data_IF_632253107060
#
_entry.id   IF_632253107060
#
_cell.length_a   1.000
_cell.length_b   1.000
_cell.length_c   1.000
_cell.angle_alpha   90.00
_cell.angle_beta   90.00
_cell.angle_gamma   90.00
#
_symmetry.space_group_name_H-M   'P 1'
#
loop_
_entity.id
_entity.type
_entity.pdbx_description
1 polymer ?
#
# COMPACT_ATOMS: atom_id res chain seq x y z
N UNK A 1 -16.51 29.14 66.31
CA UNK A 1 -15.66 29.69 64.73
C UNK A 1 -15.76 28.45 63.96
N UNK A 2 -16.61 28.32 63.33
CA UNK A 2 -16.98 27.19 62.58
C UNK A 2 -18.12 27.05 61.37
N UNK A 3 -19.01 28.23 61.62
CA UNK A 3 -19.93 28.28 60.47
C UNK A 3 -19.87 29.94 59.73
N UNK A 4 -18.87 30.25 59.25
CA UNK A 4 -18.57 31.66 58.39
C UNK A 4 -17.40 30.80 56.91
N UNK A 5 -17.29 29.76 56.89
CA UNK A 5 -16.32 29.13 55.65
C UNK A 5 -17.66 28.26 54.41
N UNK A 6 -19.11 28.29 55.07
CA UNK A 6 -20.16 27.51 54.55
C UNK A 6 -20.56 28.32 53.64
N UNK A 7 -20.90 29.76 53.76
CA UNK A 7 -21.85 30.97 53.53
C UNK A 7 -21.16 31.55 51.83
N UNK A 8 -19.73 31.08 52.07
CA UNK A 8 -18.67 31.71 50.93
C UNK A 8 -18.80 30.92 49.94
N UNK A 9 -19.17 29.65 50.03
CA UNK A 9 -19.17 28.57 48.60
C UNK A 9 -20.09 28.50 47.83
N UNK A 10 -21.15 28.64 48.66
CA UNK A 10 -22.72 28.84 48.09
C UNK A 10 -23.30 30.08 47.02
N UNK A 11 -22.68 31.09 47.83
CA UNK A 11 -22.72 32.21 46.81
C UNK A 11 -22.22 32.23 45.71
N UNK A 12 -20.82 31.75 45.29
CA UNK A 12 -20.25 31.76 43.96
C UNK A 12 -21.27 30.54 42.84
N UNK A 13 -21.35 29.43 43.41
CA UNK A 13 -21.76 28.55 42.59
C UNK A 13 -23.26 29.22 41.84
N UNK A 14 -24.07 29.88 42.60
CA UNK A 14 -25.45 30.48 42.04
C UNK A 14 -25.47 31.65 41.32
N UNK A 15 -23.81 32.04 41.26
CA UNK A 15 -23.71 33.58 40.20
C UNK A 15 -23.57 32.84 38.67
N UNK A 16 -22.74 31.90 38.58
CA UNK A 16 -22.40 30.95 37.15
C UNK A 16 -23.27 30.56 36.66
N UNK A 17 -24.36 29.88 37.47
CA UNK A 17 -25.33 29.34 36.83
C UNK A 17 -26.32 30.27 36.14
N UNK A 18 -26.27 31.49 36.47
CA UNK A 18 -27.27 32.42 36.36
C UNK A 18 -26.75 33.49 35.22
N UNK A 19 -25.51 33.36 34.52
CA UNK A 19 -24.66 33.78 33.46
C UNK A 19 -24.94 33.43 32.14
N UNK A 20 -25.42 31.83 32.66
CA UNK A 20 -25.40 31.22 31.15
C UNK A 20 -26.49 31.20 30.63
N UNK A 21 -27.98 31.61 31.34
CA UNK A 21 -29.07 31.17 30.85
C UNK A 21 -29.94 32.51 30.16
N UNK A 22 -28.79 34.20 30.68
CA UNK A 22 -29.30 34.81 29.95
C UNK A 22 -28.59 35.41 28.87
N UNK A 23 -27.70 34.98 28.02
CA UNK A 23 -27.11 34.74 27.21
C UNK A 23 -27.73 33.83 25.82
N UNK A 24 -28.21 33.06 26.15
CA UNK A 24 -29.24 32.32 24.86
C UNK A 24 -30.56 32.54 24.58
N UNK A 25 -31.19 33.94 25.56
CA UNK A 25 -32.40 34.02 24.90
C UNK A 25 -32.60 35.43 24.27
N UNK A 26 -31.61 36.17 24.46
CA UNK A 26 -31.63 37.45 23.99
C UNK A 26 -31.05 37.88 22.82
N UNK A 27 -30.41 37.35 22.37
CA UNK A 27 -29.95 37.16 20.37
C UNK A 27 -30.33 36.35 19.62
N UNK A 28 -31.46 35.73 19.46
CA UNK A 28 -31.94 34.59 18.42
C UNK A 28 -33.58 35.41 18.91
N UNK A 29 -33.73 36.78 17.64
CA UNK A 29 -34.07 36.68 16.20
C UNK A 29 -33.86 37.55 15.64
N UNK A 30 -32.58 37.54 14.40
CA UNK A 30 -32.36 38.30 13.44
C UNK A 30 -31.41 38.10 12.95
N UNK A 31 -31.85 36.76 12.30
CA UNK A 31 -31.41 36.10 11.11
C UNK A 31 -32.25 35.16 10.38
N UNK A 32 -33.85 35.76 10.37
CA UNK A 32 -34.72 34.78 9.23
C UNK A 32 -35.11 36.22 8.46
N UNK A 33 -34.17 35.72 7.25
CA UNK A 33 -34.06 36.33 6.20
C UNK A 33 -33.27 36.79 5.21
N UNK A 34 -32.46 35.47 4.66
CA UNK A 34 -31.28 35.38 3.57
C UNK A 34 -32.07 33.72 2.96
N UNK A 35 -32.99 33.43 2.19
CA UNK A 35 -32.83 32.71 1.32
C UNK A 35 -32.16 33.10 0.32
N UNK A 36 -30.82 32.12 0.66
CA UNK A 36 -30.09 31.77 -1.41
C UNK A 36 -30.03 30.16 -0.66
N UNK A 37 -30.40 29.59 -2.12
CA UNK A 37 -29.89 28.08 -2.30
C UNK A 37 -28.76 27.87 -1.68
N UNK A 38 -29.10 26.77 -1.07
CA UNK A 38 -28.00 25.91 -0.91
C UNK A 38 -28.34 24.66 -1.43
N UNK A 39 -27.04 24.61 -2.42
CA UNK A 39 -27.32 23.26 -3.25
C UNK A 39 -27.03 22.32 -2.48
N UNK A 40 -27.22 21.07 -2.03
CA UNK A 40 -26.57 20.37 -1.30
C UNK A 40 -26.16 19.52 -2.28
N UNK A 41 -24.54 19.82 -2.65
CA UNK A 41 -24.09 19.08 -3.03
C UNK A 41 -23.63 17.77 -1.72
N UNK A 42 -24.52 16.70 -2.37
CA UNK A 42 -23.90 15.24 -1.46
C UNK A 42 -22.35 15.40 -1.83
N UNK A 43 -21.39 15.79 -0.86
CA UNK A 43 -19.90 15.37 -1.04
C UNK A 43 -19.90 13.68 -1.20
N UNK A 44 -20.27 13.06 -2.11
CA UNK A 44 -19.39 11.81 -2.59
C UNK A 44 -18.03 11.75 -1.55
N UNK A 45 -18.38 10.92 -0.75
CA UNK A 45 -17.19 10.44 0.01
C UNK A 45 -16.18 9.89 -1.00
N UNK A 46 -15.03 10.86 -1.62
CA UNK A 46 -13.97 10.83 -2.64
C UNK A 46 -13.51 9.83 -1.93
N UNK A 47 -13.08 8.42 -2.42
CA UNK A 47 -12.25 7.30 -1.78
C UNK A 47 -11.04 8.15 -2.46
N UNK A 48 -10.09 8.46 -2.09
CA UNK A 48 -8.43 8.50 -2.11
C UNK A 48 -8.10 6.88 -2.51
N UNK A 49 -8.04 6.42 -3.90
CA UNK A 49 -7.26 5.64 -3.90
C UNK A 49 -6.14 6.14 -4.59
N UNK A 50 -4.97 4.71 -4.15
CA UNK A 50 -3.60 4.52 -5.24
C UNK A 50 -3.75 3.01 -5.71
N UNK A 51 -3.86 3.01 -6.85
CA UNK A 51 -4.12 2.10 -7.95
C UNK A 51 -2.35 2.14 -8.86
N UNK A 52 -1.90 0.97 -8.30
CA UNK A 52 -0.62 0.91 -9.38
C UNK A 52 -1.36 -0.70 -10.31
N UNK A 53 -0.68 -0.35 -11.82
CA UNK A 53 -0.51 -1.30 -12.49
C UNK A 53 0.88 -2.18 -12.63
N UNK A 54 1.26 -3.11 -12.29
CA UNK A 54 2.85 -3.58 -12.62
C UNK A 54 2.63 -4.45 -13.91
N UNK A 55 3.06 -3.93 -15.23
CA UNK A 55 3.52 -4.62 -16.18
C UNK A 55 5.07 -4.86 -15.93
N UNK A 56 5.06 -6.43 -16.51
CA UNK A 56 6.51 -6.95 -16.34
C UNK A 56 6.87 -7.90 -17.38
N UNK A 57 7.60 -7.48 -17.94
CA UNK A 57 8.47 -8.56 -19.05
C UNK A 57 9.07 -9.72 -18.42
N UNK A 58 8.61 -11.34 -18.68
CA UNK A 58 9.37 -12.45 -18.68
C UNK A 58 10.03 -12.73 -19.83
N UNK A 59 10.22 -11.96 -20.70
CA UNK A 59 11.30 -12.21 -21.27
C UNK A 59 12.68 -13.59 -21.12
N UNK A 60 13.10 -14.55 -22.04
CA UNK A 60 14.63 -15.03 -21.56
C UNK A 60 15.33 -14.19 -20.26
N UNK A 61 15.93 -12.77 -20.99
CA UNK A 61 16.64 -11.74 -20.14
C UNK A 61 16.26 -11.36 -18.80
N UNK A 62 15.05 -10.85 -18.31
CA UNK A 62 14.56 -10.41 -17.19
C UNK A 62 14.66 -11.36 -16.11
N UNK A 63 14.92 -12.45 -15.84
CA UNK A 63 15.13 -12.86 -15.04
C UNK A 63 15.66 -11.96 -13.63
N UNK A 64 16.83 -11.05 -13.72
CA UNK A 64 17.51 -10.22 -12.69
C UNK A 64 16.48 -9.06 -12.17
N UNK A 65 15.75 -8.61 -13.16
CA UNK A 65 14.87 -8.03 -12.84
C UNK A 65 13.46 -8.11 -12.10
N UNK A 66 13.02 -9.12 -12.12
CA UNK A 66 12.35 -10.21 -11.44
C UNK A 66 12.85 -10.31 -10.14
N UNK A 67 13.80 -10.75 -9.93
CA UNK A 67 14.71 -11.05 -8.79
C UNK A 67 14.88 -9.51 -7.67
N UNK A 68 14.83 -9.07 -8.41
CA UNK A 68 15.09 -7.61 -7.68
C UNK A 68 13.49 -6.80 -7.49
N UNK A 69 12.69 -7.07 -8.38
CA UNK A 69 11.04 -7.02 -7.78
C UNK A 69 10.47 -7.22 -6.60
N UNK A 70 11.24 -8.85 -6.57
CA UNK A 70 10.46 -9.31 -5.35
C UNK A 70 11.69 -9.38 -4.27
N UNK A 71 12.81 -9.13 -4.54
CA UNK A 71 13.70 -8.60 -2.98
C UNK A 71 13.34 -7.41 -2.85
N UNK A 72 12.27 -6.41 -3.34
CA UNK A 72 12.43 -5.22 -3.07
C UNK A 72 10.79 -4.83 -2.79
N UNK A 73 10.00 -5.42 -3.09
CA UNK A 73 8.34 -5.62 -3.35
C UNK A 73 8.08 -4.73 -1.99
N UNK A 74 8.08 -5.37 -0.80
CA UNK A 74 7.96 -4.91 0.56
C UNK A 74 8.01 -3.45 0.80
N UNK A 75 9.53 -3.18 0.85
CA UNK A 75 9.59 -1.67 0.43
C UNK A 75 9.33 -0.93 -0.35
N UNK A 76 8.85 -1.25 -1.79
CA UNK A 76 7.85 -0.41 -2.38
C UNK A 76 6.59 -0.15 -1.99
N UNK A 77 6.43 -1.08 -1.48
CA UNK A 77 4.85 -1.66 -0.76
C UNK A 77 4.55 -0.50 0.31
N UNK A 78 5.38 -1.05 1.20
CA UNK A 78 5.84 0.45 2.63
C UNK A 78 6.00 2.05 2.08
N UNK A 79 6.39 2.35 0.97
CA UNK A 79 6.52 3.47 0.79
C UNK A 79 4.81 3.77 0.05
N UNK A 80 4.31 3.24 -0.75
CA UNK A 80 2.93 3.46 -1.18
C UNK A 80 2.05 3.37 0.07
N UNK A 81 2.06 2.76 1.31
CA UNK A 81 1.41 2.84 2.18
C UNK A 81 1.54 4.06 3.37
N UNK A 82 2.47 4.49 3.28
CA UNK A 82 2.88 6.15 3.63
C UNK A 82 2.37 7.05 2.77
N UNK A 83 1.76 6.88 1.69
CA UNK A 83 1.35 8.02 1.25
C UNK A 83 0.00 8.38 1.38
N UNK A 84 -0.07 9.38 1.42
CA UNK A 84 -1.37 10.08 2.19
C UNK A 84 -2.41 11.13 1.56
N UNK A 85 -3.38 11.14 1.48
CA UNK A 85 -4.31 12.42 0.42
C UNK A 85 -4.54 13.67 1.91
N UNK A 86 -4.30 14.92 2.26
CA UNK A 86 -5.06 15.72 3.29
C UNK A 86 -4.98 14.70 4.48
N UNK A 87 -4.36 14.14 4.86
CA UNK A 87 -4.06 13.59 6.58
C UNK A 87 -5.55 12.27 6.70
N UNK A 88 -6.26 12.15 5.46
CA UNK A 88 -6.93 10.78 5.07
C UNK A 88 -6.45 9.58 4.31
N UNK A 89 -7.01 8.53 4.94
CA UNK A 89 -6.43 7.33 4.83
C UNK A 89 -6.71 7.24 2.85
N UNK A 90 -5.72 6.42 2.75
CA UNK A 90 -6.17 6.33 1.06
C UNK A 90 -6.18 4.36 0.98
N UNK A 91 -6.72 3.92 0.09
CA UNK A 91 -6.93 2.36 -0.32
C UNK A 91 -5.76 2.11 -1.11
N UNK A 92 -4.91 0.68 -1.03
CA UNK A 92 -3.78 0.52 -1.99
C UNK A 92 -4.52 -0.91 -3.19
N UNK A 93 -4.76 -0.48 -4.05
CA UNK A 93 -4.69 -1.26 -4.85
C UNK A 93 -3.71 -1.85 -6.15
N UNK A 94 -3.60 -3.14 -6.17
CA UNK A 94 -2.25 -3.19 -7.33
C UNK A 94 -2.66 -4.52 -7.96
N UNK A 95 -2.53 -4.69 -9.39
CA UNK A 95 -2.49 -5.32 -9.99
C UNK A 95 -1.32 -5.92 -10.91
N UNK A 96 -1.65 -6.86 -11.51
CA UNK A 96 -0.24 -7.66 -11.90
C UNK A 96 -0.17 -7.80 -13.27
N UNK A 97 0.16 -7.90 -14.34
CA UNK A 97 0.44 -8.72 -15.91
C UNK A 97 1.87 -8.88 -15.96
N UNK A 98 2.03 -10.31 -16.27
CA UNK A 98 3.36 -10.65 -17.59
C UNK A 98 3.13 -10.31 -19.06
N UNK A 99 4.28 -9.73 -19.42
CA UNK A 99 4.11 -9.75 -21.18
C UNK A 99 5.50 -10.06 -21.62
N UNK A 100 5.54 -10.36 -23.02
CA UNK A 100 6.69 -11.23 -23.63
C UNK A 100 6.97 -12.63 -23.30
N UNK A 101 5.85 -13.44 -22.97
CA UNK A 101 5.60 -15.05 -22.89
C UNK A 101 4.81 -15.48 -23.47
N UNK A 102 4.91 -16.29 -24.64
CA UNK A 102 4.22 -17.20 -25.73
C UNK A 102 4.02 -18.19 -25.08
N UNK A 103 4.37 -18.90 -23.80
CA UNK A 103 3.49 -19.89 -23.71
C UNK A 103 2.28 -20.38 -23.16
N UNK A 104 1.63 -19.26 -22.39
CA UNK A 104 0.25 -19.30 -22.28
C UNK A 104 -0.93 -19.45 -23.57
N UNK A 105 -0.84 -18.51 -24.44
CA UNK A 105 -1.47 -18.48 -25.20
C UNK A 105 -1.30 -17.47 -27.42
N UNK A 106 -1.89 -17.71 -27.74
CA UNK A 106 -1.63 -16.88 -29.06
C UNK A 106 -1.37 -15.40 -28.71
N UNK A 107 -2.10 -14.37 -27.25
CA UNK A 107 -1.48 -13.48 -26.93
C UNK A 107 -0.71 -13.31 -25.89
N UNK A 108 0.44 -12.79 -25.86
CA UNK A 108 1.81 -12.67 -24.93
C UNK A 108 1.71 -11.79 -23.55
N UNK A 109 0.08 -11.52 -23.60
CA UNK A 109 -0.07 -10.72 -22.47
C UNK A 109 -0.98 -11.30 -21.47
N UNK A 110 -0.47 -11.34 -20.65
CA UNK A 110 -1.54 -12.00 -19.12
C UNK A 110 -1.81 -11.12 -18.24
N UNK A 111 -2.93 -10.75 -18.03
CA UNK A 111 -3.64 -10.44 -16.30
C UNK A 111 -3.57 -11.94 -15.33
N UNK A 112 -2.41 -11.32 -14.56
CA UNK A 112 -2.57 -12.27 -13.62
C UNK A 112 -3.06 -11.61 -11.85
N UNK A 113 -3.29 -10.66 -12.34
CA UNK A 113 -3.99 -10.30 -11.05
C UNK A 113 -4.79 -8.89 -11.37
N UNK A 114 -6.19 -8.88 -11.26
CA UNK A 114 -6.54 -7.45 -11.41
C UNK A 114 -6.28 -6.51 -10.15
N UNK A 115 -6.46 -5.26 -10.16
CA UNK A 115 -6.46 -4.57 -8.86
C UNK A 115 -7.19 -5.59 -7.86
N UNK A 116 -5.81 -5.53 -6.98
CA UNK A 116 -6.29 -5.94 -5.69
C UNK A 116 -5.50 -5.67 -4.23
N UNK A 117 -6.21 -5.27 -2.99
CA UNK A 117 -5.72 -5.02 -1.91
C UNK A 117 -5.11 -6.16 -0.97
N UNK A 118 -5.09 -7.41 -1.57
CA UNK A 118 -4.43 -8.80 -1.10
C UNK A 118 -3.21 -8.49 -1.65
N UNK A 119 -2.14 -7.88 -0.83
CA UNK A 119 -0.59 -8.15 -0.85
C UNK A 119 -0.02 -9.04 -1.09
N UNK A 120 -0.60 -10.41 -0.68
CA UNK A 120 -0.17 -11.70 -0.98
C UNK A 120 -0.39 -12.47 -1.36
N UNK A 121 -1.28 -11.99 -2.24
CA UNK A 121 -2.07 -12.42 -4.07
C UNK A 121 -0.56 -11.64 -4.51
N UNK A 122 -0.62 -10.65 -4.26
CA UNK A 122 0.55 -10.18 -5.30
C UNK A 122 1.74 -10.85 -4.97
N UNK A 123 1.95 -11.09 -3.65
CA UNK A 123 3.67 -11.36 -3.96
C UNK A 123 3.65 -12.95 -4.53
N UNK A 124 2.04 -13.82 -4.02
CA UNK A 124 2.49 -14.99 -4.42
C UNK A 124 2.66 -15.22 -6.07
N UNK A 125 1.77 -14.83 -6.54
CA UNK A 125 1.40 -14.15 -8.31
C UNK A 125 3.34 -13.84 -8.64
N UNK A 126 3.85 -12.84 -7.88
CA UNK A 126 4.97 -12.23 -8.13
C UNK A 126 5.75 -13.27 -7.94
N UNK A 127 5.96 -13.98 -6.99
CA UNK A 127 6.95 -15.57 -7.03
C UNK A 127 6.79 -16.31 -8.07
N UNK A 128 5.67 -16.50 -8.47
CA UNK A 128 5.17 -17.63 -9.09
C UNK A 128 5.80 -17.58 -11.21
N UNK A 129 6.22 -16.41 -11.38
CA UNK A 129 6.74 -15.95 -12.37
C UNK A 129 8.00 -16.58 -12.77
N UNK A 130 8.05 -16.93 -13.98
CA UNK A 130 9.46 -17.69 -14.21
C UNK A 130 9.41 -16.92 -15.92
N UNK A 131 10.64 -16.89 -16.35
CA UNK A 131 10.63 -16.28 -17.78
C UNK A 131 10.71 -17.39 -18.96
N UNK A 132 10.30 -16.95 -19.69
CA UNK A 132 10.25 -17.47 -21.10
C UNK A 132 10.51 -16.58 -21.64
N UNK A 133 11.14 -17.25 -23.81
CA UNK A 133 11.43 -15.91 -24.79
C UNK A 133 10.35 -15.21 -25.16
N UNK A 134 9.74 -14.53 -25.39
CA UNK A 134 9.02 -13.74 -26.72
C UNK A 134 9.16 -12.57 -27.27
N UNK A 135 8.54 -11.90 -27.47
CA UNK A 135 8.39 -10.34 -27.99
C UNK A 135 7.88 -9.16 -27.01
N UNK A 136 8.47 -8.10 -26.61
CA UNK A 136 7.97 -7.37 -26.12
C UNK A 136 6.97 -6.18 -26.25
N UNK A 137 5.62 -6.53 -26.43
CA UNK A 137 4.48 -5.82 -26.80
C UNK A 137 3.87 -4.76 -25.91
N UNK A 138 4.93 -3.95 -25.50
CA UNK A 138 4.75 -2.59 -24.56
C UNK A 138 3.51 -1.90 -24.95
N UNK A 139 3.29 -1.32 -26.13
CA UNK A 139 2.09 -0.34 -26.58
C UNK A 139 0.83 -1.74 -26.21
N UNK A 140 0.88 -2.53 -26.50
CA UNK A 140 -0.63 -3.59 -26.41
C UNK A 140 -0.71 -3.82 -24.92
N UNK A 141 0.46 -4.18 -23.88
CA UNK A 141 -0.04 -4.47 -22.51
C UNK A 141 -0.18 -3.10 -21.92
N UNK A 142 0.13 -2.21 -22.37
CA UNK A 142 -0.32 -0.58 -21.76
C UNK A 142 -1.82 -0.23 -22.08
N UNK A 143 -2.13 -0.28 -23.06
CA UNK A 143 -3.53 -0.78 -23.86
C UNK A 143 -4.56 -1.68 -23.44
N UNK A 144 -3.86 -2.47 -23.25
CA UNK A 144 -4.68 -3.87 -22.24
C UNK A 144 -5.02 -3.14 -20.85
N UNK A 145 -4.17 -3.29 -20.14
CA UNK A 145 -3.93 -2.65 -18.46
C UNK A 145 -4.86 -1.62 -18.48
N UNK A 146 -5.35 -0.52 -19.64
CA UNK A 146 -5.87 0.48 -19.38
C UNK A 146 -7.47 0.27 -19.36
N UNK A 147 -7.66 -0.54 -20.64
CA UNK A 147 -8.95 -0.97 -20.73
C UNK A 147 -9.60 -1.89 -19.78
N UNK A 148 -8.68 -3.31 -19.52
CA UNK A 148 -9.63 -3.84 -18.58
C UNK A 148 -9.52 -3.77 -16.97
N UNK A 149 -8.88 -2.99 -16.46
CA UNK A 149 -8.47 -2.89 -15.40
C UNK A 149 -9.67 -2.24 -14.75
N UNK A 150 -9.84 -1.99 -13.76
CA UNK A 150 -11.04 -1.39 -13.25
C UNK A 150 -10.72 0.07 -12.48
N UNK A 151 -10.24 1.07 -13.52
CA UNK A 151 -9.23 2.02 -12.55
C UNK A 151 -10.48 3.23 -12.27
N UNK A 152 -9.98 3.63 -11.21
CA UNK A 152 -10.83 4.78 -10.36
C UNK A 152 -11.05 5.79 -11.49
N UNK A 153 -12.37 6.49 -11.12
CA UNK A 153 -12.95 7.52 -12.19
C UNK A 153 -12.95 8.66 -11.47
N UNK A 154 -12.20 8.57 -9.81
CA UNK A 154 -12.74 9.99 -9.33
C UNK A 154 -11.06 10.36 -10.02
N UNK A 155 -10.65 11.86 -10.35
CA UNK A 155 -9.68 12.49 -10.82
C UNK A 155 -8.17 12.74 -9.88
N UNK A 156 -9.13 12.20 -8.62
CA UNK A 156 -8.07 12.57 -7.25
C UNK A 156 -7.36 11.45 -6.99
N UNK A 157 -7.96 10.27 -7.44
CA UNK A 157 -6.57 9.01 -7.31
C UNK A 157 -5.56 9.06 -7.77
N UNK A 158 -4.59 8.56 -7.19
CA UNK A 158 -3.30 8.37 -7.64
C UNK A 158 -2.94 7.24 -8.54
N UNK A 159 -2.87 7.41 -9.68
CA UNK A 159 -2.68 6.20 -10.72
C UNK A 159 -1.70 5.80 -11.55
N UNK A 160 -0.87 4.89 -11.14
CA UNK A 160 0.31 4.63 -12.09
C UNK A 160 0.90 3.24 -12.53
N UNK A 161 1.31 3.13 -13.66
CA UNK A 161 1.79 1.76 -14.34
C UNK A 161 2.97 1.94 -14.18
N UNK A 162 3.81 0.96 -13.75
CA UNK A 162 5.17 0.48 -14.02
C UNK A 162 5.40 -0.55 -14.67
N UNK A 163 6.00 -0.27 -16.18
CA UNK A 163 6.43 -1.13 -16.95
C UNK A 163 7.45 -1.51 -17.16
N UNK A 164 8.55 -2.50 -17.34
CA UNK A 164 9.26 -3.27 -17.16
C UNK A 164 9.89 -4.21 -18.09
N UNK A 165 10.98 -4.04 -19.10
CA UNK A 165 11.40 -4.66 -19.92
C UNK A 165 12.90 -4.21 -20.44
N UNK A 166 12.95 -4.74 -21.01
CA UNK A 166 14.80 -4.64 -22.01
C UNK A 166 14.85 -4.67 -23.72
N UNK A 167 13.93 -4.87 -24.24
CA UNK A 167 13.53 -4.86 -25.56
C UNK A 167 12.88 -3.12 -25.79
N UNK A 168 13.28 -2.64 -27.25
CA UNK A 168 12.51 -1.67 -28.07
C UNK A 168 11.49 -1.50 -27.38
N UNK A 169 10.66 0.06 -26.82
CA UNK A 169 9.71 -0.16 -26.27
C UNK A 169 8.35 0.05 -27.51
N UNK A 170 9.30 -0.13 -28.59
CA UNK A 170 8.27 0.29 -29.94
C UNK A 170 7.88 -1.31 -31.08
N UNK A 171 8.60 -2.12 -30.19
CA UNK A 171 7.95 -3.53 -30.80
C UNK A 171 6.16 -3.74 -30.44
N UNK A 172 5.81 -4.87 -31.55
CA UNK A 172 4.19 -4.99 -31.53
C UNK A 172 3.60 -4.07 -32.13
N UNK A 173 2.31 -4.80 -32.61
CA UNK A 173 1.75 -3.94 -33.24
C UNK A 173 0.84 -2.51 -32.99
N UNK A 174 0.60 -2.36 -31.93
CA UNK A 174 0.11 -1.31 -30.73
C UNK A 174 1.32 -0.02 -30.96
N UNK A 175 0.27 1.06 -31.48
CA UNK A 175 1.57 2.49 -31.52
C UNK A 175 1.64 2.32 -29.88
N UNK A 176 3.09 2.44 -29.09
CA UNK A 176 3.06 2.91 -27.48
C UNK A 176 2.64 4.30 -27.81
N UNK A 177 3.10 5.17 -28.30
CA UNK A 177 2.41 6.75 -28.00
C UNK A 177 1.08 7.03 -27.90
N UNK A 178 0.55 6.53 -28.85
CA UNK A 178 -0.93 6.10 -28.68
C UNK A 178 -1.42 5.95 -27.49
N UNK A 179 -0.81 4.54 -26.79
CA UNK A 179 -1.04 4.00 -26.01
C UNK A 179 -0.82 4.94 -24.28
N UNK A 180 0.27 5.58 -24.37
CA UNK A 180 0.60 6.69 -23.90
C UNK A 180 -0.11 8.05 -24.01
N UNK A 181 -0.40 8.60 -24.68
CA UNK A 181 -1.67 9.46 -24.86
C UNK A 181 -3.08 8.77 -24.52
N UNK A 182 -3.68 7.90 -24.31
CA UNK A 182 -4.44 6.92 -24.06
C UNK A 182 -4.43 7.40 -22.14
N UNK A 183 -3.13 6.68 -22.05
CA UNK A 183 -3.38 6.89 -20.27
C UNK A 183 -2.98 7.81 -19.70
N UNK A 184 -2.37 8.93 -20.36
CA UNK A 184 -2.61 10.58 -19.78
C UNK A 184 -3.44 11.46 -20.13
N UNK A 185 -4.66 10.78 -21.10
CA UNK A 185 -6.08 11.07 -20.97
C UNK A 185 -7.21 10.79 -19.61
N UNK A 186 -6.46 9.63 -19.41
CA UNK A 186 -7.21 8.83 -18.17
C UNK A 186 -6.29 9.56 -16.69
N UNK A 187 -5.93 10.51 -16.73
CA UNK A 187 -4.85 10.43 -15.42
C UNK A 187 -3.96 9.80 -14.86
N UNK A 188 -3.67 8.65 -15.85
CA UNK A 188 -2.67 7.58 -15.64
C UNK A 188 -1.32 7.75 -15.73
N UNK A 189 -0.24 7.94 -14.41
CA UNK A 189 1.40 7.77 -15.33
C UNK A 189 1.86 6.49 -15.49
N UNK A 190 2.34 6.60 -16.62
CA UNK A 190 3.39 5.67 -16.98
C UNK A 190 4.91 5.77 -16.76
N UNK A 191 5.22 4.41 -15.88
CA UNK A 191 6.76 4.80 -15.41
C UNK A 191 7.41 3.61 -15.59
N UNK A 192 8.60 4.01 -16.75
CA UNK A 192 9.28 2.99 -17.41
C UNK A 192 10.78 2.67 -16.88
N UNK A 193 10.67 1.31 -16.70
CA UNK A 193 12.15 0.57 -16.26
C UNK A 193 12.59 0.04 -17.26
N UNK A 194 13.53 0.62 -17.62
CA UNK A 194 14.77 -0.50 -19.04
C UNK A 194 15.61 -1.26 -18.15
N UNK A 195 15.70 -2.52 -18.38
CA UNK A 195 16.17 -3.61 -18.08
C UNK A 195 17.77 -3.44 -18.59
N UNK A 196 18.49 -3.00 -18.82
CA UNK A 196 20.31 -2.63 -18.87
C UNK A 196 20.47 -1.29 -19.08
N UNK A 197 21.46 -1.10 -19.89
CA UNK A 197 21.86 0.63 -20.00
C UNK A 197 20.89 1.83 -20.04
N UNK A 198 21.20 2.64 -19.73
CA UNK A 198 20.77 4.25 -19.63
C UNK A 198 20.17 4.80 -20.99
N UNK A 199 21.07 4.61 -21.58
CA UNK A 199 20.74 5.23 -23.27
C UNK A 199 21.03 4.42 -23.99
N UNK A 200 20.78 2.99 -24.07
CA UNK A 200 20.18 2.05 -24.65
C UNK A 200 18.53 2.18 -24.62
N UNK A 201 18.17 2.37 -23.40
CA UNK A 201 16.34 2.59 -22.76
C UNK A 201 16.14 3.94 -23.69
N UNK A 202 17.13 5.04 -23.85
CA UNK A 202 16.20 6.15 -23.78
C UNK A 202 16.35 6.04 -25.96
N UNK A 203 17.14 5.19 -26.08
CA UNK A 203 17.26 4.64 -28.08
C UNK A 203 16.18 4.36 -28.32
N UNK A 204 16.11 2.81 -27.34
CA UNK A 204 14.59 2.27 -27.26
C UNK A 204 13.55 2.69 -27.10
N UNK A 205 13.55 4.05 -26.63
CA UNK A 205 11.99 5.20 -26.72
C UNK A 205 11.29 4.77 -25.55
N UNK A 206 11.87 4.43 -24.58
CA UNK A 206 11.17 3.70 -23.08
C UNK A 206 11.06 5.00 -22.06
N UNK A 207 12.21 6.16 -22.36
CA UNK A 207 12.16 7.55 -21.67
C UNK A 207 11.37 8.20 -22.10
N UNK A 208 10.72 8.53 -23.58
CA UNK A 208 9.95 8.83 -24.49
C UNK A 208 8.58 8.47 -24.05
N UNK A 209 7.98 6.83 -23.95
CA UNK A 209 7.01 6.36 -23.26
C UNK A 209 7.06 6.88 -22.25
N UNK A 210 7.47 6.82 -21.41
CA UNK A 210 7.31 7.63 -19.67
C UNK A 210 6.82 9.30 -19.61
N UNK A 211 7.33 9.91 -20.58
CA UNK A 211 7.44 11.17 -20.84
C UNK A 211 6.28 11.86 -21.46
N UNK A 212 5.45 10.89 -22.59
CA UNK A 212 3.66 10.69 -23.31
C UNK A 212 2.99 11.00 -22.44
N UNK A 213 3.30 10.57 -21.04
CA UNK A 213 2.25 9.97 -20.17
C UNK A 213 2.60 10.78 -18.64
N UNK A 214 3.55 11.42 -18.97
CA UNK A 214 4.04 12.15 -17.33
C UNK A 214 4.72 12.07 -16.25
N UNK A 215 4.83 10.52 -16.65
CA UNK A 215 5.90 9.47 -15.67
C UNK A 215 7.05 9.70 -15.59
N UNK A 216 7.72 8.66 -15.00
CA UNK A 216 9.62 8.43 -14.95
C UNK A 216 9.85 7.80 -15.88
N UNK A 217 11.41 8.16 -16.30
CA UNK A 217 12.07 6.97 -17.03
C UNK A 217 13.54 6.29 -15.85
N UNK A 218 13.42 5.69 -15.66
CA UNK A 218 14.04 4.51 -14.75
C UNK A 218 15.05 3.27 -15.79
N UNK A 219 15.81 2.92 -15.46
CA UNK A 219 17.17 2.11 -16.30
C UNK A 219 17.90 1.10 -14.47
N UNK A 220 17.62 0.35 -14.48
CA UNK A 220 18.13 -0.78 -13.99
C UNK A 220 19.25 -1.79 -14.09
N UNK A 221 20.33 -1.86 -13.49
CA UNK A 221 21.14 -2.68 -14.02
C UNK A 221 20.94 -4.24 -13.25
N UNK A 222 20.44 -5.36 -13.91
CA UNK A 222 20.05 -6.22 -13.22
C UNK A 222 21.29 -6.98 -13.05
N UNK A 223 22.43 -6.69 -13.53
CA UNK A 223 23.45 -8.19 -12.82
C UNK A 223 23.93 -6.97 -11.15
N UNK A 224 23.33 -5.81 -10.81
CA UNK A 224 23.84 -5.39 -9.53
C UNK A 224 22.80 -6.09 -8.45
N UNK A 225 23.17 -6.42 -7.26
CA UNK A 225 22.87 -7.04 -6.32
C UNK A 225 22.12 -5.63 -5.31
N UNK A 226 21.06 -6.38 -4.88
CA UNK A 226 20.64 -4.84 -4.04
C UNK A 226 21.71 -5.10 -2.52
N UNK A 227 21.95 -4.25 -2.21
CA UNK A 227 23.33 -4.12 -0.89
C UNK A 227 22.29 -3.74 0.05
N UNK A 228 21.92 -4.54 1.09
CA UNK A 228 21.02 -4.96 2.46
C UNK A 228 21.94 -4.30 2.89
N UNK A 229 21.54 -3.59 4.13
CA UNK A 229 22.19 -3.59 5.60
C UNK A 229 21.65 -4.09 6.67
N UNK A 230 22.18 -4.77 7.04
CA UNK A 230 21.89 -6.04 8.42
C UNK A 230 21.74 -5.00 9.68
N UNK A 231 20.54 -5.00 10.02
CA UNK A 231 20.27 -3.54 11.43
C UNK A 231 19.92 -4.91 12.56
N UNK A 232 20.76 -4.51 13.92
CA UNK A 232 20.46 -5.07 15.37
C UNK A 232 19.08 -5.17 15.37
N UNK A 233 18.10 -4.66 14.66
CA UNK A 233 16.67 -4.98 15.02
C UNK A 233 16.07 -5.64 14.01
N UNK A 234 16.49 -6.28 13.21
CA UNK A 234 15.79 -7.63 12.23
C UNK A 234 15.47 -8.40 12.60
N UNK A 235 16.34 -8.99 13.38
CA UNK A 235 16.32 -10.74 14.65
C UNK A 235 14.90 -10.25 15.04
N UNK A 236 15.12 -8.81 16.03
CA UNK A 236 13.53 -8.94 16.63
C UNK A 236 12.40 -8.74 16.05
N UNK A 237 12.72 -8.09 14.69
CA UNK A 237 11.58 -7.79 14.24
C UNK A 237 10.68 -9.27 13.74
N UNK A 238 11.75 -9.99 13.06
CA UNK A 238 11.45 -11.54 12.71
C UNK A 238 10.70 -12.47 13.81
N UNK A 239 11.36 -11.88 14.98
CA UNK A 239 10.90 -12.74 16.06
C UNK A 239 9.40 -12.47 16.57
N UNK A 240 9.07 -11.05 16.15
CA UNK A 240 8.05 -10.44 16.66
C UNK A 240 6.72 -10.75 15.24
N UNK A 241 7.24 -11.00 14.61
CA UNK A 241 6.42 -11.31 12.95
C UNK A 241 5.57 -12.86 13.42
N UNK A 242 6.53 -14.02 14.08
CA UNK A 242 6.46 -14.83 14.13
C UNK A 242 5.26 -14.80 15.12
N UNK A 243 4.91 -13.98 16.33
CA UNK A 243 4.01 -13.94 17.70
C UNK A 243 2.74 -13.46 16.99
N UNK A 244 3.08 -12.09 15.76
CA UNK A 244 1.92 -11.61 15.24
C UNK A 244 0.98 -12.71 14.48
N UNK A 245 2.15 -13.55 13.71
CA UNK A 245 1.47 -15.21 12.57
C UNK A 245 0.36 -15.51 13.43
N UNK A 246 0.86 -15.86 14.89
CA UNK A 246 -0.10 -16.45 15.41
C UNK A 246 -1.40 -15.82 16.17
N UNK A 247 -1.49 -14.69 15.99
CA UNK A 247 -2.80 -13.72 15.88
C UNK A 247 -3.55 -13.95 14.98
N UNK A 248 -3.53 -14.14 13.94
CA UNK A 248 -4.57 -14.55 12.89
C UNK A 248 -5.17 -15.79 13.04
N UNK A 249 -6.98 -15.61 12.84
CA UNK A 249 -7.92 -16.67 13.16
C UNK A 249 -8.22 -16.53 11.83
N UNK A 250 -8.19 -17.91 11.10
CA UNK A 250 -8.43 -18.15 9.99
C UNK A 250 -10.25 -18.21 9.93
N UNK A 251 -11.12 -17.59 9.16
CA UNK A 251 -12.45 -17.98 9.14
C UNK A 251 -12.72 -18.16 7.50
N UNK A 252 -14.10 -19.05 7.05
CA UNK A 252 -14.55 -19.01 5.86
C UNK A 252 -14.02 -20.11 4.89
N UNK A 253 -14.47 -19.90 3.80
CA UNK A 253 -14.43 -21.27 3.12
C UNK A 253 -12.58 -20.79 2.62
N UNK A 254 -11.99 -19.53 2.63
CA UNK A 254 -10.68 -19.07 2.13
C UNK A 254 -9.75 -19.28 3.54
N UNK A 255 -10.24 -18.84 4.33
CA UNK A 255 -8.90 -18.84 5.77
C UNK A 255 -7.94 -19.81 6.10
N UNK A 256 -8.20 -20.77 5.88
CA UNK A 256 -6.71 -21.51 5.93
C UNK A 256 -5.84 -21.42 4.94
N UNK A 257 -6.28 -20.95 3.35
CA UNK A 257 -5.77 -21.08 2.13
C UNK A 257 -4.91 -19.96 2.19
N UNK A 258 -5.81 -18.86 2.65
CA UNK A 258 -5.24 -17.33 2.62
C UNK A 258 -3.88 -17.17 4.22
N UNK A 259 -4.30 -18.11 5.00
CA UNK A 259 -3.39 -17.79 6.13
C UNK A 259 -1.74 -19.11 5.63
N UNK A 260 -1.91 -19.67 5.27
CA UNK A 260 -1.10 -20.31 4.75
C UNK A 260 -0.08 -19.63 3.46
N UNK A 261 -1.21 -18.93 2.66
CA UNK A 261 -0.49 -18.12 1.90
C UNK A 261 0.59 -16.84 2.30
N UNK A 262 -0.49 -16.37 3.55
CA UNK A 262 0.57 -15.21 4.34
C UNK A 262 1.83 -15.70 4.94
N UNK A 263 2.08 -17.12 5.45
CA UNK A 263 3.03 -17.78 6.29
C UNK A 263 4.16 -17.97 4.66
N UNK A 264 3.78 -18.68 3.65
CA UNK A 264 4.66 -18.75 2.41
C UNK A 264 4.96 -17.21 2.27
N UNK A 265 4.86 -16.70 2.09
CA UNK A 265 4.91 -14.57 1.25
C UNK A 265 6.12 -14.59 2.95
N UNK A 266 5.44 -15.05 3.67
CA UNK A 266 7.01 -14.50 4.98
C UNK A 266 8.35 -15.55 4.51
N UNK A 267 7.93 -16.67 4.46
CA UNK A 267 9.19 -17.63 3.93
C UNK A 267 9.47 -16.99 2.37
N UNK A 268 9.11 -16.40 1.47
CA UNK A 268 9.49 -15.94 0.13
C UNK A 268 10.17 -14.70 0.45
N UNK A 269 9.84 -13.84 1.64
CA UNK A 269 10.76 -12.69 2.17
C UNK A 269 12.13 -13.12 2.74
N UNK A 270 11.83 -14.36 3.13
CA UNK A 270 13.48 -14.90 3.75
C UNK A 270 14.00 -15.28 2.96
N UNK A 271 13.95 -15.67 2.09
CA UNK A 271 14.94 -15.89 0.82
C UNK A 271 15.68 -14.94 0.34
N UNK A 272 15.69 -13.65 0.82
CA UNK A 272 16.20 -12.61 0.36
C UNK A 272 16.76 -11.65 1.65
N UNK A 273 16.95 -12.63 2.69
CA UNK A 273 17.56 -12.21 3.89
C UNK A 273 16.17 -11.30 4.96
N UNK A 274 17.01 -11.26 6.34
CA UNK A 274 16.58 -10.73 7.35
C UNK A 274 16.06 -9.16 7.17
N UNK A 275 16.37 -8.51 5.92
CA UNK A 275 16.09 -6.80 5.78
C UNK A 275 15.00 -7.23 5.10
N UNK A 276 14.56 -7.92 4.26
CA UNK A 276 13.74 -7.99 3.86
C UNK A 276 12.49 -8.93 4.73
N UNK A 277 12.58 -9.53 5.40
CA UNK A 277 11.73 -10.30 6.67
C UNK A 277 11.41 -8.96 7.51
N UNK A 278 12.08 -8.14 7.71
CA UNK A 278 11.98 -6.78 8.48
C UNK A 278 10.87 -5.64 7.60
N UNK A 279 11.03 -5.70 6.63
CA UNK A 279 10.15 -4.81 5.70
C UNK A 279 8.55 -5.64 5.52
N UNK A 280 9.02 -6.93 5.44
CA UNK A 280 7.29 -7.49 4.97
C UNK A 280 6.40 -7.31 6.51
N UNK A 281 7.19 -7.61 7.48
CA UNK A 281 6.40 -7.53 8.96
C UNK A 281 6.38 -6.04 9.13
N UNK A 282 6.90 -4.98 8.81
CA UNK A 282 6.54 -3.89 8.73
C UNK A 282 5.09 -3.06 8.04
N UNK A 283 5.47 -4.01 6.40
CA UNK A 283 4.17 -3.87 5.86
C UNK A 283 2.44 -4.38 6.92
N UNK A 284 3.09 -5.18 7.03
CA UNK A 284 1.86 -6.07 8.04
C UNK A 284 1.43 -5.41 9.21
N UNK A 285 2.50 -4.62 9.76
CA UNK A 285 2.20 -3.38 10.69
C UNK A 285 1.48 -2.30 9.95
N UNK A 286 1.26 -2.14 8.75
CA UNK A 286 0.42 -1.09 8.18
C UNK A 286 -1.04 -1.13 8.09
N UNK A 287 -1.71 0.15 7.72
CA UNK A 287 -2.89 -0.01 7.58
C UNK A 287 -3.54 -0.66 6.39
N UNK A 288 -2.49 -0.61 5.47
CA UNK A 288 -2.72 -0.95 4.15
C UNK A 288 -2.56 -3.17 3.63
N UNK A 289 -1.79 -3.45 5.33
CA UNK A 289 -2.21 -5.09 5.00
C UNK A 289 -4.21 -5.73 5.58
N UNK A 290 -4.70 -6.04 4.56
CA UNK A 290 -6.16 -5.97 4.75
C UNK A 290 -6.12 -7.55 4.71
N UNK A 291 -6.49 -8.01 5.74
CA UNK A 291 -6.94 -9.54 6.20
C UNK A 291 -8.54 -9.80 6.25
N UNK A 292 -9.44 -8.80 6.68
CA UNK A 292 -10.53 -8.85 6.58
C UNK A 292 -11.50 -9.85 6.09
N UNK A 293 -10.68 -10.39 5.22
CA UNK A 293 -11.35 -11.15 3.85
C UNK A 293 -11.66 -12.36 4.59
N UNK A 294 -10.37 -12.79 5.35
CA UNK A 294 -9.94 -14.47 6.24
C UNK A 294 -9.81 -14.15 7.33
N UNK A 295 -9.11 -13.33 8.36
CA UNK A 295 -9.28 -13.32 9.21
C UNK A 295 -10.46 -12.55 10.24
N UNK A 296 -10.79 -13.10 11.27
CA UNK A 296 -11.70 -12.91 12.16
C UNK A 296 -11.76 -11.81 12.66
N UNK A 297 -10.60 -11.26 13.03
CA UNK A 297 -10.10 -10.26 14.28
C UNK A 297 -10.31 -8.84 13.44
N UNK A 298 -9.37 -9.08 11.99
CA UNK A 298 -9.76 -8.25 11.59
C UNK A 298 -11.36 -7.68 10.84
N UNK A 299 -12.12 -9.13 10.48
CA UNK A 299 -13.19 -9.00 9.89
C UNK A 299 -14.36 -8.59 11.33
N UNK A 300 -13.78 -8.77 12.49
CA UNK A 300 -15.01 -8.28 13.36
C UNK A 300 -14.65 -6.84 13.81
N UNK A 301 -13.34 -6.04 13.43
CA UNK A 301 -12.80 -4.90 13.52
C UNK A 301 -13.79 -4.01 12.55
N UNK A 302 -14.03 -4.78 11.32
CA UNK A 302 -15.04 -3.74 10.83
C UNK A 302 -16.30 -4.44 10.69
N UNK A 303 -16.74 -5.31 10.75
CA UNK A 303 -18.00 -5.25 11.31
C UNK A 303 -18.23 -6.61 12.57
N UNK A 304 -18.90 -6.25 13.57
CA UNK A 304 -18.85 -7.00 15.05
C UNK A 304 -19.68 -7.99 15.06
N UNK A 305 -21.17 -7.70 13.84
CA UNK A 305 -21.94 -8.81 13.67
C UNK A 305 -21.35 -9.93 12.72
N UNK A 306 -20.35 -9.92 12.23
CA UNK A 306 -19.39 -11.14 11.72
C UNK A 306 -19.29 -12.59 12.73
N UNK A 307 -19.66 -11.89 13.97
CA UNK A 307 -19.62 -13.18 14.99
C UNK A 307 -20.99 -14.34 15.04
N UNK A 308 -22.26 -13.74 14.44
CA UNK A 308 -22.90 -14.46 14.43
C UNK A 308 -23.21 -15.13 12.64
N UNK A 309 -22.14 -15.27 11.72
CA UNK A 309 -22.49 -15.71 10.30
C UNK A 309 -20.64 -16.22 10.13
N UNK A 310 -19.67 -15.91 11.02
CA UNK A 310 -18.03 -16.37 11.08
C UNK A 310 -18.30 -18.36 11.06
N UNK A 311 -18.14 -18.98 9.88
CA UNK A 311 -18.00 -20.50 9.92
C UNK A 311 -16.36 -21.23 9.10
N UNK A 312 -16.22 -22.20 9.30
CA UNK A 312 -14.91 -22.43 8.95
C UNK A 312 -13.95 -22.41 9.87
N UNK A 313 -14.32 -22.00 11.04
CA UNK A 313 -13.33 -21.37 12.12
C UNK A 313 -12.26 -22.61 12.36
N UNK A 314 -11.21 -22.42 12.85
CA UNK A 314 -10.52 -23.51 13.62
C UNK A 314 -11.14 -24.55 14.68
N UNK A 315 -10.69 -25.80 14.74
CA UNK A 315 -11.22 -26.64 15.64
C UNK A 315 -11.62 -26.32 17.07
N UNK A 316 -10.25 -25.39 17.67
CA UNK A 316 -10.02 -24.95 18.62
C UNK A 316 -11.47 -24.01 18.97
N UNK A 317 -12.05 -23.40 18.18
CA UNK A 317 -13.07 -22.09 18.07
C UNK A 317 -14.18 -22.71 17.87
N UNK A 318 -14.36 -24.16 17.18
CA UNK A 318 -15.93 -24.52 16.22
C UNK A 318 -17.14 -24.59 17.73
N UNK A 319 -16.43 -24.85 19.13
CA UNK A 319 -17.69 -25.43 20.27
C UNK A 319 -17.48 -24.36 21.12
N UNK A 320 -16.77 -23.32 21.04
CA UNK A 320 -17.00 -21.97 21.75
C UNK A 320 -18.66 -21.11 21.68
N UNK A 321 -18.99 -20.94 22.63
CA UNK A 321 -20.43 -19.77 22.71
C UNK A 321 -19.74 -18.04 22.02
N UNK A 322 -20.62 -17.68 21.42
CA UNK A 322 -20.55 -16.37 20.46
C UNK A 322 -19.82 -15.36 21.44
N UNK A 323 -19.75 -15.72 22.92
CA UNK A 323 -19.92 -14.52 23.89
C UNK A 323 -17.98 -14.80 24.14
N UNK A 324 -17.81 -16.30 24.24
CA UNK A 324 -16.26 -16.87 24.42
C UNK A 324 -15.37 -16.31 23.04
N UNK A 325 -16.05 -16.75 21.87
CA UNK A 325 -15.47 -16.24 20.64
C UNK A 325 -15.50 -14.87 20.56
N UNK A 326 -16.17 -13.75 20.77
CA UNK A 326 -15.83 -12.30 21.42
C UNK A 326 -14.90 -12.05 22.22
N UNK A 327 -14.72 -12.69 23.65
CA UNK A 327 -13.80 -12.34 24.26
C UNK A 327 -12.08 -13.07 23.69
N UNK A 328 -12.33 -13.63 23.05
CA UNK A 328 -10.85 -14.77 22.46
C UNK A 328 -10.33 -13.29 21.21
N UNK A 329 -11.56 -13.11 20.61
CA UNK A 329 -11.36 -11.78 19.45
C UNK A 329 -10.43 -11.11 20.07
N UNK A 330 -11.09 -10.04 20.97
CA UNK A 330 -10.76 -8.85 21.58
C UNK A 330 -9.31 -9.15 22.30
N UNK A 331 -9.31 -10.07 22.95
CA UNK A 331 -8.01 -10.84 23.31
C UNK A 331 -6.98 -10.78 22.48
N UNK A 332 -7.26 -11.32 21.46
CA UNK A 332 -5.88 -11.22 19.89
C UNK A 332 -5.75 -9.56 19.55
N UNK A 333 -6.70 -9.80 19.48
CA UNK A 333 -6.88 -7.79 19.08
C UNK A 333 -6.03 -7.11 19.72
N UNK A 334 -6.08 -7.31 21.56
CA UNK A 334 -5.27 -6.33 21.83
C UNK A 334 -3.79 -6.99 21.64
N UNK A 335 -3.93 -8.28 22.08
CA UNK A 335 -2.19 -8.83 21.91
C UNK A 335 -1.53 -8.46 20.44
N UNK A 336 -2.43 -8.31 19.19
CA UNK A 336 -1.57 -8.32 18.15
C UNK A 336 -1.71 -6.84 18.22
N UNK A 337 -2.46 -5.73 18.77
CA UNK A 337 -2.09 -4.27 18.64
C UNK A 337 -1.15 -4.07 19.69
N UNK A 338 -0.31 -5.10 20.67
CA UNK A 338 0.92 -4.52 21.30
C UNK A 338 1.77 -5.23 20.32
N UNK A 339 2.09 -5.91 19.63
CA UNK A 339 3.04 -6.69 18.61
C UNK A 339 3.40 -5.77 17.37
N UNK A 340 2.34 -5.27 16.81
CA UNK A 340 2.03 -4.51 15.54
C UNK A 340 2.89 -3.37 16.19
N UNK A 341 2.52 -2.56 17.41
CA UNK A 341 3.57 -1.18 18.34
C UNK A 341 4.84 -1.42 18.20
N UNK A 342 5.19 -2.96 18.98
CA UNK A 342 6.61 -3.17 18.87
C UNK A 342 7.49 -3.07 17.50
N UNK A 343 6.58 -3.88 16.31
CA UNK A 343 7.25 -3.91 15.59
C UNK A 343 7.62 -2.60 14.73
N UNK A 344 6.46 -1.59 14.75
CA UNK A 344 6.41 0.02 14.45
C UNK A 344 8.04 0.27 15.00
N UNK A 345 8.01 0.60 15.91
CA UNK A 345 9.08 0.99 17.20
C UNK A 345 10.31 0.91 17.11
N UNK A 346 10.45 -0.76 16.58
CA UNK A 346 12.11 -1.02 15.84
C UNK A 346 11.88 -0.95 15.33
N UNK A 347 11.16 -1.57 13.80
CA UNK A 347 11.68 -0.54 12.41
C UNK A 347 11.80 1.18 12.28
N UNK A 348 11.25 1.64 12.95
CA UNK A 348 11.58 3.27 12.88
C UNK A 348 13.33 3.11 13.24
N UNK A 349 13.25 2.46 14.25
CA UNK A 349 14.93 2.75 15.06
C UNK A 349 15.86 2.05 13.87
N UNK A 350 15.28 1.29 13.04
CA UNK A 350 16.24 0.19 12.12
C UNK A 350 15.73 1.25 10.66
N UNK A 351 15.21 1.87 10.21
CA UNK A 351 15.14 3.08 9.21
C UNK A 351 16.47 4.15 10.13
N UNK A 352 16.19 4.74 10.68
CA UNK A 352 17.42 5.71 11.34
C UNK A 352 18.66 5.04 11.25
N UNK A 353 18.66 3.81 11.68
CA UNK A 353 20.12 2.83 11.42
C UNK A 353 20.76 2.82 10.12
N UNK A 354 19.62 2.53 8.97
CA UNK A 354 20.19 2.39 7.75
C UNK A 354 20.39 3.48 7.58
N UNK A 355 19.70 4.75 7.46
CA UNK A 355 19.86 6.11 7.07
C UNK A 355 20.83 6.57 7.47
N UNK A 356 21.62 6.19 8.52
CA UNK A 356 22.94 7.02 9.24
C UNK A 356 24.43 6.05 8.98
N UNK A 357 23.87 4.34 8.56
CA UNK A 357 25.35 3.69 7.93
C UNK A 357 25.23 3.41 6.59
N UNK A 358 24.04 4.44 5.75
CA UNK A 358 24.38 4.19 4.31
C UNK A 358 25.31 4.38 3.56
N UNK A 359 26.08 3.89 3.29
CA UNK A 359 27.02 4.21 2.34
C UNK A 359 26.55 4.60 0.66
N UNK A 360 25.67 4.78 0.73
CA UNK A 360 25.04 4.77 -0.63
C UNK A 360 25.63 6.73 -1.20
N UNK A 361 26.19 6.73 -1.91
CA UNK A 361 26.49 7.92 -2.77
C UNK A 361 25.36 8.22 -3.27
N UNK A 362 25.12 9.03 -3.48
CA UNK A 362 23.46 10.06 -4.16
C UNK A 362 23.72 10.06 -6.03
N UNK A 363 24.47 8.63 -6.27
CA UNK A 363 24.34 8.36 -7.47
C UNK A 363 23.98 7.22 -7.81
N UNK A 364 23.95 5.87 -6.58
CA UNK A 364 23.43 4.74 -6.83
C UNK A 364 22.08 4.72 -7.31
N UNK A 365 21.44 4.30 -8.82
CA UNK A 365 20.51 3.80 -9.22
C UNK A 365 20.14 2.77 -8.75
N UNK A 366 19.18 2.43 -7.74
CA UNK A 366 18.71 1.24 -7.50
C UNK A 366 17.20 1.51 -7.77
N UNK A 367 16.70 0.43 -8.36
CA UNK A 367 15.12 0.07 -8.49
C UNK A 367 14.44 1.00 -7.20
N UNK A 368 14.65 0.68 -5.99
CA UNK A 368 13.37 1.22 -4.96
C UNK A 368 13.53 2.88 -5.17
N UNK A 369 14.89 3.00 -5.12
CA UNK A 369 14.80 4.87 -4.91
C UNK A 369 14.25 5.74 -6.27
N UNK A 370 14.35 4.87 -7.32
CA UNK A 370 13.85 5.48 -8.51
C UNK A 370 12.37 5.54 -8.62
N UNK A 371 11.35 4.27 -7.96
CA UNK A 371 10.18 3.64 -7.44
C UNK A 371 9.98 5.30 -6.52
N UNK A 372 10.62 5.33 -5.53
CA UNK A 372 9.87 6.52 -4.28
C UNK A 372 10.29 7.57 -5.07
N UNK A 373 10.96 7.93 -5.67
CA UNK A 373 11.09 9.23 -6.45
C UNK A 373 9.57 9.57 -7.34
N UNK A 374 9.52 8.51 -8.27
CA UNK A 374 8.69 9.11 -9.12
C UNK A 374 7.57 8.76 -7.87
N UNK A 375 7.09 8.12 -6.64
CA UNK A 375 6.00 8.03 -6.36
C UNK A 375 5.75 9.35 -5.79
N UNK A 376 6.82 10.12 -5.33
CA UNK A 376 6.65 11.28 -4.62
C UNK A 376 6.18 12.28 -5.12
N UNK A 377 7.02 12.35 -6.60
CA UNK A 377 6.77 13.48 -7.24
C UNK A 377 5.26 13.58 -7.85
N UNK A 378 4.86 12.22 -8.20
CA UNK A 378 3.21 12.02 -8.75
C UNK A 378 2.20 12.36 -7.49
N UNK A 379 2.73 11.76 -6.50
CA UNK A 379 1.59 12.18 -5.18
C UNK A 379 1.32 13.65 -5.28
N UNK A 380 2.88 14.19 -4.77
CA UNK A 380 2.71 16.00 -5.24
C UNK A 380 2.31 16.38 -5.95
N UNK A 381 1.83 15.64 -7.13
CA UNK A 381 0.99 16.27 -8.40
C UNK A 381 -0.72 16.27 -7.82
N UNK A 382 -0.95 14.93 -7.43
CA UNK A 382 -2.03 14.91 -7.39
C UNK A 382 -3.08 14.98 -5.61
N UNK A 383 -1.49 15.91 -5.23
CA UNK A 383 -2.32 16.19 -3.83
C UNK A 383 -2.15 15.36 -2.97
N UNK A 384 -1.10 14.17 -2.84
CA UNK A 384 -0.96 13.18 -1.93
C UNK A 384 0.62 13.79 -1.49
N UNK A 385 1.06 13.51 -0.34
CA UNK A 385 2.24 13.20 0.71
C UNK A 385 2.38 12.28 1.15
N UNK A 386 3.90 11.62 0.91
CA UNK A 386 3.99 10.43 1.06
C UNK A 386 5.03 10.93 2.88
N UNK A 387 4.34 10.64 4.03
CA UNK A 387 4.62 10.48 5.71
C UNK A 387 6.08 10.15 5.55
N UNK A 388 7.25 10.86 5.33
CA UNK A 388 8.18 10.85 6.44
C UNK A 388 8.28 10.36 7.85
N UNK A 389 8.26 10.07 8.47
CA UNK A 389 8.45 9.81 9.80
C UNK A 389 9.18 11.30 10.61
N UNK A 390 8.13 11.82 11.30
CA UNK A 390 8.91 13.15 11.74
C UNK A 390 9.90 12.20 12.75
N UNK A 391 11.30 12.25 12.86
CA UNK A 391 12.32 11.92 13.27
C UNK A 391 11.89 12.90 14.40
N UNK A 392 11.27 12.94 15.78
CA UNK A 392 11.22 13.66 17.20
C UNK A 392 12.83 13.01 17.31
N UNK A 393 13.86 13.75 17.49
CA UNK A 393 15.24 13.61 18.41
C UNK A 393 15.05 14.21 19.05
N UNK A 394 14.38 14.04 20.18
CA UNK A 394 14.56 14.72 21.53
C UNK A 394 16.00 14.52 21.54
N UNK A 395 16.77 15.91 21.92
CA UNK A 395 18.21 16.18 22.49
C UNK A 395 18.23 15.65 24.13
#
# INVERSE_FOLDING_TARGET
MKSRKLFTVLAAALFALGLNYFIIEKWIPQFSNLSTSAHSDTFSKKTNTIQVALLLDTSGSMNGLIEQAKSQLWQILNTLAKTERQGHETTLEIALYEYGNPTYTATQIHQLSPFTNDMDLISKKLFALSTNGGEEYCGEVITTAIKNLEWGTDDSNLKMIYIAGNEPFTQGPINYAEACHLAKKQNIFINTIFCGDYKEGVNGMWRQGAQLADGEYMNINHNQTTVYIETPYDKKIDELNLQLNKTYIPYGNEGKVKKENQITQDLNASVYGKSNCADRAAFKCSKKYTADSWDLVDAYAKDKNIINSASGLPDSLQNITSKELEIKIQTTSSLRTAIKNQIQTLNNNRLIYIQNNSKEDAQGNNLKKSIEKSIQKQAKKKGFKVNEEQFIIEN
#
